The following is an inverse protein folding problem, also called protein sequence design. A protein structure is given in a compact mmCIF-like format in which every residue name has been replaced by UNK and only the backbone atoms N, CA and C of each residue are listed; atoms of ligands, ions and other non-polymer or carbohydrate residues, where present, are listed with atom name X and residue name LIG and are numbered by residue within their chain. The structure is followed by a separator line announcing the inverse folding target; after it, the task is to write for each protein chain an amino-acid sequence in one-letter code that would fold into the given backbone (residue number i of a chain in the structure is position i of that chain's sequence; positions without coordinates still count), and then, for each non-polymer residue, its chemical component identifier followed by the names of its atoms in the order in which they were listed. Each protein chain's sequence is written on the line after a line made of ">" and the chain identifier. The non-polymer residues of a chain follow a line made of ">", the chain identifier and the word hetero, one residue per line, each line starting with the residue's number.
data_IF_874121426891
#
_entry.id   IF_874121426891
#
_cell.length_a   1.000
_cell.length_b   1.000
_cell.length_c   1.000
_cell.angle_alpha   90.00
_cell.angle_beta   90.00
_cell.angle_gamma   90.00
#
_symmetry.space_group_name_H-M   'P 1'
#
loop_
_entity.id
_entity.type
_entity.pdbx_description
1 polymer ?
#
# COMPACT_ATOMS: atom_id res chain seq x y z
N UNK A 1 10.77 -26.02 20.12
CA UNK A 1 10.95 -24.59 19.42
C UNK A 1 9.94 -24.62 18.73
N UNK A 2 8.88 -24.16 19.44
CA UNK A 2 7.96 -23.37 18.34
C UNK A 2 8.45 -22.46 16.67
N UNK A 3 8.31 -22.93 15.88
CA UNK A 3 9.19 -21.56 14.64
C UNK A 3 8.15 -20.61 14.96
N UNK A 4 8.75 -20.08 15.39
CA UNK A 4 8.13 -18.71 15.17
C UNK A 4 8.40 -17.99 14.02
N UNK A 5 6.54 -17.27 13.77
CA UNK A 5 5.96 -17.29 11.95
C UNK A 5 7.00 -15.43 12.08
N UNK A 6 7.88 -15.60 11.09
CA UNK A 6 8.46 -14.59 10.68
C UNK A 6 7.44 -13.26 10.53
N UNK A 7 7.95 -11.72 10.75
CA UNK A 7 7.05 -10.73 10.62
C UNK A 7 7.11 -9.77 9.63
N UNK A 8 6.12 -9.59 9.02
CA UNK A 8 5.52 -8.98 7.64
C UNK A 8 5.10 -7.85 8.21
N UNK A 9 5.15 -6.27 7.61
CA UNK A 9 4.69 -4.71 8.10
C UNK A 9 4.68 -4.51 6.64
N UNK A 10 3.03 -3.84 6.38
CA UNK A 10 3.05 -3.37 5.39
C UNK A 10 1.84 -1.72 6.16
N UNK A 11 1.73 -0.77 5.14
CA UNK A 11 0.78 0.26 5.04
C UNK A 11 0.46 0.96 3.97
N UNK A 12 -0.59 1.48 3.97
CA UNK A 12 -1.51 2.45 3.28
C UNK A 12 -1.76 3.96 3.71
N UNK A 13 -1.34 4.72 3.25
CA UNK A 13 -2.15 6.41 3.71
C UNK A 13 -3.37 6.59 3.38
N UNK A 14 -4.17 7.06 4.33
CA UNK A 14 -5.82 7.10 3.94
C UNK A 14 -5.79 8.20 3.54
N UNK A 15 -5.25 8.99 1.98
CA UNK A 15 -4.82 9.93 1.81
C UNK A 15 -5.76 9.97 0.71
N UNK A 16 -6.57 9.25 0.28
CA UNK A 16 -8.05 9.07 -0.43
C UNK A 16 -8.42 7.75 -0.91
N UNK A 17 -9.19 7.62 -1.77
CA UNK A 17 -10.05 6.14 -1.58
C UNK A 17 -8.92 5.07 -2.40
N UNK A 18 -9.05 3.77 -2.29
CA UNK A 18 -8.29 3.11 -2.33
C UNK A 18 -8.63 2.25 -3.99
N UNK A 19 -7.65 2.30 -4.41
CA UNK A 19 -8.38 1.56 -5.98
C UNK A 19 -7.70 0.06 -6.39
N UNK A 20 -7.83 -0.21 -7.53
CA UNK A 20 -7.62 -1.32 -8.11
C UNK A 20 -6.52 -1.86 -8.28
N UNK A 21 -5.35 -1.04 -8.21
CA UNK A 21 -3.85 -1.18 -8.10
C UNK A 21 -3.31 -1.19 -6.83
N UNK A 22 -4.02 -0.86 -5.88
CA UNK A 22 -4.17 -1.04 -4.55
C UNK A 22 -4.35 -2.45 -3.86
N UNK A 23 -5.68 -2.59 -4.78
CA UNK A 23 -6.44 -4.35 -4.62
C UNK A 23 -4.88 -5.24 -5.19
N UNK A 24 -5.34 -5.22 -6.20
CA UNK A 24 -4.36 -6.08 -7.39
C UNK A 24 -2.79 -5.99 -6.74
N UNK A 25 -2.62 -4.91 -6.79
CA UNK A 25 -0.89 -4.96 -6.35
C UNK A 25 -0.15 -5.18 -4.82
N UNK A 26 -1.16 -5.04 -3.86
CA UNK A 26 -1.07 -5.47 -2.93
C UNK A 26 -1.77 -6.06 -1.84
N UNK A 27 -3.10 -5.40 -1.50
CA UNK A 27 -3.90 -6.55 -0.58
C UNK A 27 -4.29 -7.58 -0.68
N UNK A 28 -5.04 -7.69 -2.10
CA UNK A 28 -5.27 -9.26 -2.28
C UNK A 28 -4.40 -10.09 -1.86
N UNK A 29 -2.86 -9.95 -2.04
CA UNK A 29 -2.03 -11.25 -1.43
C UNK A 29 -1.61 -11.14 0.24
N UNK A 30 -2.18 -10.01 0.62
CA UNK A 30 -1.76 -9.93 2.18
C UNK A 30 -2.59 -11.48 2.65
N UNK A 31 -4.00 -11.44 2.75
CA UNK A 31 -4.50 -12.29 3.26
C UNK A 31 -4.16 -13.83 3.04
N UNK A 32 -3.66 -14.24 2.21
CA UNK A 32 -2.81 -15.38 1.80
C UNK A 32 -1.68 -15.31 2.75
N UNK A 33 -1.12 -14.06 3.19
CA UNK A 33 0.16 -14.40 4.19
C UNK A 33 -0.10 -15.30 5.41
N UNK A 34 -1.25 -14.68 5.99
CA UNK A 34 -1.16 -14.86 7.81
C UNK A 34 -0.97 -16.19 7.96
N UNK A 35 -1.25 -17.24 6.94
CA UNK A 35 -0.26 -18.53 7.07
C UNK A 35 0.77 -18.85 7.61
N UNK A 36 1.88 -17.83 6.31
CA UNK A 36 3.55 -18.13 7.08
C UNK A 36 4.40 -16.80 7.97
N UNK A 37 3.57 -15.56 8.07
CA UNK A 37 3.89 -14.39 8.45
C UNK A 37 2.87 -14.05 9.88
N UNK A 38 3.49 -13.51 11.04
CA UNK A 38 2.84 -12.54 11.96
C UNK A 38 2.50 -11.25 11.20
N UNK A 39 1.67 -10.77 10.39
CA UNK A 39 1.41 -9.62 9.53
C UNK A 39 0.26 -8.74 10.41
N UNK A 40 1.57 -7.93 10.14
CA UNK A 40 0.72 -5.99 10.91
C UNK A 40 0.40 -5.29 9.90
N UNK A 41 -0.82 -4.70 9.57
CA UNK A 41 -1.11 -3.79 8.61
C UNK A 41 -1.75 -2.53 9.04
N UNK A 42 -1.30 -1.30 8.58
CA UNK A 42 -2.03 -0.17 9.17
C UNK A 42 -2.49 1.00 8.41
N UNK A 43 -3.35 1.59 8.75
CA UNK A 43 -3.98 2.77 7.91
C UNK A 43 -2.46 4.00 8.62
N UNK A 44 -1.78 4.44 7.63
CA UNK A 44 -0.69 5.27 7.94
C UNK A 44 -1.03 6.91 7.43
N UNK A 45 -2.20 7.25 8.72
CA UNK A 45 -2.32 8.57 8.83
C UNK A 45 -1.74 10.05 9.34
N UNK A 46 -0.79 9.41 10.24
CA UNK A 46 0.39 10.20 10.40
C UNK A 46 0.86 11.08 9.37
N UNK A 47 1.11 9.91 8.13
CA UNK A 47 1.88 10.11 6.81
C UNK A 47 1.20 10.99 5.72
N UNK A 48 -0.60 10.98 6.19
CA UNK A 48 -1.35 11.58 5.13
C UNK A 48 -1.09 13.40 5.51
N UNK A 49 -0.83 13.41 7.11
CA UNK A 49 -1.08 15.15 7.10
C UNK A 49 0.46 16.21 6.69
N UNK A 50 1.23 15.19 6.09
CA UNK A 50 2.36 16.12 5.24
C UNK A 50 1.90 16.50 4.13
N UNK A 51 0.98 16.24 3.41
CA UNK A 51 -0.60 17.41 3.02
C UNK A 51 -1.26 17.78 3.78
N UNK A 52 -1.86 18.91 3.66
CA UNK A 52 -3.20 19.27 4.25
C UNK A 52 -3.91 18.57 4.10
N UNK A 53 -4.78 18.22 5.46
CA UNK A 53 -5.96 17.13 5.25
C UNK A 53 -7.23 17.93 5.57
N UNK A 54 -8.14 17.73 5.20
CA UNK A 54 -9.65 17.92 6.17
C UNK A 54 -9.96 17.22 7.16
N UNK A 55 -10.50 17.23 8.16
CA UNK A 55 -9.86 16.52 9.93
C UNK A 55 -11.41 15.74 9.17
N UNK A 56 -12.62 15.95 9.06
CA UNK A 56 -13.68 15.02 8.97
C UNK A 56 -13.11 14.54 7.78
N UNK A 57 -12.90 14.23 6.39
CA UNK A 57 -12.36 13.53 5.44
C UNK A 57 -11.04 12.40 5.81
N UNK A 58 -10.13 12.87 6.43
CA UNK A 58 -9.19 12.02 7.02
C UNK A 58 -9.70 10.66 8.19
N UNK A 59 -10.41 11.39 9.12
CA UNK A 59 -11.15 10.70 9.57
C UNK A 59 -12.24 9.57 8.79
N UNK A 60 -12.86 10.32 8.18
CA UNK A 60 -14.00 9.00 7.15
C UNK A 60 -12.93 8.31 6.20
N UNK A 61 -12.35 8.40 5.59
CA UNK A 61 -11.20 7.74 5.11
C UNK A 61 -10.43 6.59 6.24
N UNK A 62 -9.72 7.04 6.84
CA UNK A 62 -9.23 6.12 7.99
C UNK A 62 -10.45 5.11 8.18
N UNK A 63 -11.36 5.35 8.89
CA UNK A 63 -12.39 4.36 8.67
C UNK A 63 -12.88 3.49 7.54
N UNK A 64 -12.90 4.25 6.88
CA UNK A 64 -13.51 3.34 5.28
C UNK A 64 -12.34 2.66 5.13
N UNK A 65 -10.84 3.01 5.18
CA UNK A 65 -9.82 1.76 4.60
C UNK A 65 -9.74 0.95 5.78
N UNK A 66 -10.07 1.22 6.95
CA UNK A 66 -10.22 -0.36 7.85
C UNK A 66 -11.42 -0.92 7.33
N UNK A 67 -12.39 -0.89 6.97
CA UNK A 67 -13.64 -1.72 6.34
C UNK A 67 -13.01 -2.18 5.52
N UNK A 68 -12.32 -1.66 4.36
CA UNK A 68 -11.95 -1.99 2.98
C UNK A 68 -10.79 -3.14 3.64
N UNK A 69 -9.82 -2.90 4.40
CA UNK A 69 -8.65 -3.87 4.79
C UNK A 69 -9.64 -5.30 4.51
N UNK A 70 -10.60 -5.02 5.78
CA UNK A 70 -11.11 -6.38 6.49
C UNK A 70 -11.92 -6.82 5.03
N UNK A 71 -12.65 -6.24 4.52
CA UNK A 71 -13.61 -6.71 2.95
C UNK A 71 -12.88 -7.22 1.96
N UNK A 72 -11.29 -6.72 1.63
CA UNK A 72 -10.45 -7.34 0.82
C UNK A 72 -10.19 -8.75 1.25
N UNK A 73 -10.58 -9.24 2.20
CA UNK A 73 -10.02 -10.59 2.93
C UNK A 73 -8.88 -10.48 4.13
N UNK A 74 -9.07 -9.59 4.87
CA UNK A 74 -7.43 -9.37 6.06
C UNK A 74 -8.94 -9.62 7.17
N UNK A 75 -8.52 -11.27 7.60
CA UNK A 75 -9.23 -11.53 8.57
C UNK A 75 -8.43 -10.81 10.09
N UNK A 76 -9.14 -9.96 10.85
CA UNK A 76 -8.79 -9.52 12.26
C UNK A 76 -8.52 -10.34 13.02
N UNK A 77 -9.15 -11.73 13.12
CA UNK A 77 -8.81 -12.40 14.42
C UNK A 77 -6.70 -13.15 13.92
N UNK A 78 -6.55 -13.23 12.61
CA UNK A 78 -4.96 -13.51 12.22
C UNK A 78 -4.10 -12.47 11.83
N UNK A 79 -4.64 -10.91 11.81
CA UNK A 79 -3.55 -10.16 11.22
C UNK A 79 -4.19 -9.07 12.13
N UNK A 80 -2.42 -7.91 13.22
CA UNK A 80 -3.05 -7.31 13.27
C UNK A 80 -3.38 -5.92 12.32
N UNK A 81 -4.42 -5.40 12.28
CA UNK A 81 -4.85 -4.40 12.00
C UNK A 81 -5.52 -2.92 12.92
N UNK A 82 -4.43 -1.90 12.42
CA UNK A 82 -4.46 -0.72 13.68
C UNK A 82 -4.25 0.79 12.82
N UNK A 83 -4.39 1.89 13.43
CA UNK A 83 -4.23 3.14 12.71
C UNK A 83 -2.82 3.44 13.29
N UNK A 84 -1.99 3.78 12.48
CA UNK A 84 -0.54 4.08 13.00
C UNK A 84 -0.76 5.11 14.16
N UNK A 85 -1.61 6.44 14.17
CA UNK A 85 -1.61 7.19 15.11
C UNK A 85 -2.05 6.93 16.52
N UNK A 86 -2.70 5.80 16.95
CA UNK A 86 -2.84 5.10 17.99
C UNK A 86 -1.61 4.37 18.59
N UNK A 87 -0.71 4.11 17.92
CA UNK A 87 0.80 3.63 18.76
C UNK A 87 1.97 4.67 18.47
N UNK A 88 1.97 5.45 19.71
CA UNK A 88 2.65 6.48 19.98
C UNK A 88 4.42 6.42 19.67
N UNK A 89 4.49 5.09 19.78
CA UNK A 89 5.69 4.13 19.59
C UNK A 89 6.23 5.08 18.16
N UNK A 90 5.49 4.95 17.29
CA UNK A 90 6.03 5.74 16.17
C UNK A 90 6.74 7.01 15.99
N UNK A 91 5.98 7.69 16.52
CA UNK A 91 7.00 9.20 16.45
C UNK A 91 7.67 9.27 17.86
N UNK A 92 7.66 8.62 18.59
CA UNK A 92 8.69 8.27 19.64
C UNK A 92 10.41 8.09 18.67
N UNK A 93 9.89 6.88 18.21
CA UNK A 93 11.45 6.08 17.80
C UNK A 93 11.48 6.83 16.17
N UNK A 94 10.45 7.58 15.68
CA UNK A 94 10.94 8.26 14.30
C UNK A 94 11.79 9.54 14.88
N UNK A 95 11.38 10.30 15.68
CA UNK A 95 12.72 11.41 16.61
C UNK A 95 13.86 10.56 17.15
N UNK A 96 14.27 9.45 17.52
CA UNK A 96 15.56 8.83 17.76
C UNK A 96 16.16 8.85 16.53
N UNK A 97 15.44 7.83 15.48
CA UNK A 97 16.06 7.68 14.36
C UNK A 97 16.38 9.20 13.35
N UNK A 98 15.52 10.30 13.10
CA UNK A 98 15.96 11.33 12.76
C UNK A 98 17.52 11.94 13.47
N UNK A 99 17.86 11.72 14.66
CA UNK A 99 18.73 11.88 15.22
C UNK A 99 20.29 10.65 14.40
N UNK A 100 19.55 10.06 13.78
CA UNK A 100 20.93 9.46 13.14
C UNK A 100 20.68 9.20 11.20
N UNK A 101 19.67 10.05 11.41
CA UNK A 101 19.59 10.42 9.49
C UNK A 101 20.27 11.68 8.74
N UNK A 102 21.23 10.94 7.94
CA UNK A 102 21.89 12.14 8.11
C UNK A 102 20.95 13.38 6.67
N UNK A 103 21.14 14.70 6.60
CA UNK A 103 20.18 15.52 6.07
C UNK A 103 20.57 15.23 4.62
N UNK A 104 21.94 15.10 4.15
CA UNK A 104 22.23 15.02 2.65
C UNK A 104 21.34 13.58 1.97
N UNK A 105 21.12 12.67 2.97
CA UNK A 105 20.31 11.62 2.54
C UNK A 105 18.95 11.95 2.36
N UNK A 106 17.91 12.19 3.42
CA UNK A 106 16.32 13.04 3.41
C UNK A 106 16.63 13.55 1.87
N UNK A 107 17.14 14.82 1.73
CA UNK A 107 17.35 15.68 0.31
C UNK A 107 17.94 15.49 -0.60
N UNK A 108 17.97 13.99 -0.85
CA UNK A 108 18.65 12.93 -2.17
C UNK A 108 16.98 12.19 -2.68
N UNK A 109 16.39 11.95 -1.50
CA UNK A 109 15.14 11.45 -2.00
C UNK A 109 14.18 11.96 -2.78
N UNK A 110 14.02 10.61 -4.05
CA UNK A 110 13.43 11.07 -5.12
C UNK A 110 12.06 11.51 -4.58
N UNK A 111 11.10 10.87 -3.67
CA UNK A 111 9.92 11.44 -3.19
C UNK A 111 9.35 12.53 -3.12
N UNK A 112 10.66 12.76 -2.00
CA UNK A 112 10.48 14.52 -1.29
C UNK A 112 10.67 15.30 -2.56
N UNK A 113 11.31 14.97 -3.31
CA UNK A 113 11.97 16.47 -5.23
C UNK A 113 10.05 16.49 -5.43
N UNK A 114 10.03 14.85 -6.00
CA UNK A 114 8.19 15.30 -6.71
C UNK A 114 7.22 15.75 -5.81
N UNK A 115 7.10 15.32 -4.53
CA UNK A 115 5.92 16.17 -3.40
C UNK A 115 6.44 17.31 -3.26
N UNK A 116 7.80 17.14 -3.32
CA UNK A 116 7.54 19.37 -3.05
C UNK A 116 7.76 19.99 -4.27
N UNK A 117 7.50 19.58 -5.63
CA UNK A 117 7.41 20.00 -6.81
C UNK A 117 6.29 20.09 -6.78
N UNK A 118 5.16 18.82 -6.17
CA UNK A 118 3.42 19.32 -6.62
C UNK A 118 3.22 20.01 -5.29
N UNK A 119 3.82 20.38 -4.50
CA UNK A 119 2.95 21.17 -3.40
C UNK A 119 3.90 22.00 -2.73
N UNK A 120 4.53 23.09 -4.04
CA UNK A 120 5.53 24.49 -3.69
C UNK A 120 5.09 24.96 -2.69
N UNK A 121 4.01 25.32 -2.58
CA UNK A 121 3.78 26.41 -1.46
C UNK A 121 3.19 25.82 0.07
N UNK A 122 3.66 24.66 0.38
CA UNK A 122 3.15 24.08 1.45
C UNK A 122 5.00 22.90 1.83
N UNK A 123 5.68 23.25 1.62
CA UNK A 123 7.16 22.43 1.84
C UNK A 123 7.15 22.46 3.35
N UNK A 124 6.39 21.45 4.24
CA UNK A 124 6.95 21.46 5.74
C UNK A 124 8.02 20.63 6.22
N UNK A 125 8.38 20.52 7.47
CA UNK A 125 10.04 19.78 7.74
C UNK A 125 9.03 18.21 7.84
N UNK A 126 7.79 17.75 8.04
CA UNK A 126 7.42 16.19 7.82
C UNK A 126 7.17 15.57 6.34
N UNK A 127 7.14 16.73 5.55
CA UNK A 127 7.40 16.48 4.07
C UNK A 127 8.76 15.67 4.04
N UNK A 128 9.64 16.66 4.61
CA UNK A 128 11.37 16.51 4.24
C UNK A 128 11.84 14.79 5.25
N UNK A 129 11.41 15.07 6.58
CA UNK A 129 11.69 13.81 7.55
C UNK A 129 10.48 12.81 7.64
N UNK A 130 9.46 12.86 6.65
CA UNK A 130 8.52 11.24 6.95
C UNK A 130 9.08 10.04 6.65
N UNK A 131 10.19 10.02 5.71
CA UNK A 131 11.28 8.81 5.64
C UNK A 131 11.69 8.22 7.01
N UNK A 132 11.90 9.44 7.77
CA UNK A 132 12.74 8.35 9.49
C UNK A 132 11.60 7.87 10.18
N UNK A 133 9.99 8.43 9.76
CA UNK A 133 9.03 8.11 10.62
C UNK A 133 8.29 6.31 10.23
N UNK A 134 8.52 6.65 8.29
CA UNK A 134 8.27 5.19 7.80
C UNK A 134 9.79 3.72 7.93
N UNK A 135 11.16 4.70 8.31
CA UNK A 135 11.40 4.06 9.16
C UNK A 135 11.59 3.37 10.40
N UNK A 136 10.65 4.23 11.39
CA UNK A 136 9.91 3.79 12.78
C UNK A 136 9.51 3.07 12.43
N UNK A 137 8.18 2.88 11.96
CA UNK A 137 6.56 2.08 11.48
C UNK A 137 7.65 0.84 11.17
N UNK A 138 8.45 0.67 10.19
CA UNK A 138 9.25 -0.64 10.08
C UNK A 138 10.13 -1.32 11.25
N UNK A 139 10.90 -0.41 11.41
CA UNK A 139 11.90 -0.94 12.66
C UNK A 139 11.55 -1.28 13.85
N UNK A 140 9.90 -1.14 14.43
CA UNK A 140 9.34 -1.03 15.64
C UNK A 140 9.31 -1.93 15.58
N UNK A 141 8.57 -3.06 14.44
CA UNK A 141 7.71 -4.60 14.52
C UNK A 141 9.13 -5.54 14.21
N UNK A 142 10.72 -5.43 14.47
CA UNK A 142 11.67 -6.04 13.73
C UNK A 142 11.28 -6.64 12.29
N UNK A 143 10.80 -6.52 11.38
CA UNK A 143 10.44 -7.45 10.68
C UNK A 143 11.56 -7.92 9.84
N UNK A 144 11.02 -9.18 9.23
CA UNK A 144 11.63 -9.66 8.29
C UNK A 144 11.82 -9.34 6.61
N UNK A 145 10.64 -9.00 6.63
CA UNK A 145 10.00 -8.70 4.78
C UNK A 145 8.96 -6.96 5.23
N UNK A 146 9.15 -6.50 4.42
CA UNK A 146 8.63 -5.16 4.36
C UNK A 146 8.41 -5.41 2.44
N UNK A 147 6.76 -5.78 2.50
CA UNK A 147 5.95 -5.63 1.11
C UNK A 147 6.26 -4.24 0.97
N UNK A 148 7.38 -3.73 -0.76
CA UNK A 148 6.95 -2.84 -1.17
C UNK A 148 6.91 -2.56 -2.37
N UNK A 149 6.60 -1.64 -3.05
CA UNK A 149 6.69 -1.59 -4.80
C UNK A 149 7.90 -1.19 -5.25
N UNK A 150 8.43 -1.01 -6.63
CA UNK A 150 10.05 -0.24 -6.51
C UNK A 150 9.93 0.93 -6.30
N UNK A 151 9.21 1.99 -6.09
CA UNK A 151 8.75 3.36 -5.95
C UNK A 151 9.33 3.89 -4.32
N UNK A 152 8.75 2.44 -3.46
CA UNK A 152 9.28 2.38 -2.33
C UNK A 152 10.71 2.13 -2.22
N UNK A 153 11.24 1.72 -2.79
CA UNK A 153 12.43 0.40 -2.37
C UNK A 153 13.65 1.57 -1.84
N UNK A 154 13.99 3.02 -2.54
CA UNK A 154 14.77 3.65 -1.69
C UNK A 154 14.37 4.34 -0.41
N UNK A 155 13.09 3.82 0.44
CA UNK A 155 12.68 4.22 1.51
C UNK A 155 13.14 3.13 2.72
N UNK A 156 12.88 1.84 1.63
CA UNK A 156 13.58 0.62 3.10
C UNK A 156 14.97 0.37 2.69
N UNK A 157 15.77 1.11 1.59
CA UNK A 157 17.22 1.20 1.96
C UNK A 157 17.86 1.94 2.47
N UNK A 158 16.90 3.65 2.70
CA UNK A 158 17.39 4.51 4.32
C UNK A 158 17.27 4.10 5.34
N UNK A 159 16.30 3.18 5.89
CA UNK A 159 15.55 2.10 6.90
C UNK A 159 16.75 1.29 7.17
N UNK A 160 17.17 0.53 6.43
CA UNK A 160 18.30 -0.36 6.30
C UNK A 160 19.31 0.58 6.62
N UNK A 161 20.04 1.47 6.01
CA UNK A 161 20.60 2.59 6.07
C UNK A 161 21.25 2.85 7.74
N UNK A 162 19.97 3.90 7.90
CA UNK A 162 19.87 4.17 9.72
C UNK A 162 20.24 3.01 10.61
N UNK A 163 18.98 1.92 10.40
CA UNK A 163 19.34 0.83 11.43
C UNK A 163 20.99 0.38 11.77
N UNK A 164 21.26 0.15 10.59
CA UNK A 164 22.87 -0.27 10.26
C UNK A 164 23.71 0.81 11.39
N UNK A 165 23.44 1.94 10.69
CA UNK A 165 24.28 2.73 11.90
C UNK A 165 23.88 3.15 13.26
N UNK A 166 22.75 3.12 13.77
CA UNK A 166 22.20 2.58 14.80
C UNK A 166 22.89 1.75 15.30
N UNK A 167 22.96 0.66 14.92
CA UNK A 167 23.17 -1.08 15.46
C UNK A 167 25.35 -0.64 15.74
N UNK A 168 25.87 0.29 14.52
CA UNK A 168 27.25 0.67 14.53
C UNK A 168 27.63 0.98 16.12
N UNK A 169 26.50 2.25 16.42
CA UNK A 169 27.27 2.83 17.84
C UNK A 169 26.48 1.65 18.72
N UNK A 170 25.54 1.25 18.81
CA UNK A 170 24.63 0.76 20.23
C UNK A 170 24.44 -0.96 20.14
N UNK A 171 25.40 -1.50 19.26
CA UNK A 171 25.14 -2.79 18.97
C UNK A 171 24.03 -3.19 18.22
N UNK A 172 23.60 -4.58 18.42
CA UNK A 172 22.60 -5.16 17.27
C UNK A 172 21.06 -5.16 18.33
N UNK A 173 20.42 -4.15 17.94
CA UNK A 173 19.04 -3.39 18.79
C UNK A 173 17.93 -3.81 17.43
N UNK A 174 18.39 -2.98 16.61
CA UNK A 174 17.42 -3.29 15.41
C UNK A 174 17.51 -3.82 14.82
N UNK A 175 16.54 -4.61 13.99
CA UNK A 175 16.84 -6.02 13.07
C UNK A 175 16.91 -5.22 11.57
N UNK A 176 17.83 -5.38 10.62
CA UNK A 176 17.52 -4.76 9.49
C UNK A 176 16.83 -5.30 8.40
N UNK A 177 15.77 -4.74 7.72
CA UNK A 177 14.61 -5.26 7.13
C UNK A 177 15.03 -5.62 5.71
N UNK A 178 14.28 -6.80 5.13
CA UNK A 178 14.99 -7.36 3.85
C UNK A 178 13.44 -6.85 2.99
N UNK A 179 13.75 -6.02 1.61
CA UNK A 179 12.83 -5.59 1.38
C UNK A 179 12.44 -6.87 0.34
N UNK A 180 11.18 -6.92 0.28
CA UNK A 180 10.20 -8.24 0.05
C UNK A 180 9.49 -7.82 -1.25
N UNK A 181 9.36 -7.49 -2.68
CA UNK A 181 9.22 -7.78 -3.92
C UNK A 181 8.19 -8.33 -4.42
N UNK A 182 6.83 -8.79 -4.30
CA UNK A 182 6.35 -9.92 -4.39
C UNK A 182 6.58 -10.01 -5.97
N UNK A 183 7.05 -11.18 -6.67
CA UNK A 183 6.87 -11.67 -8.11
C UNK A 183 5.74 -11.62 -8.34
N UNK A 184 4.32 -11.82 -7.43
CA UNK A 184 3.34 -11.76 -8.01
C UNK A 184 2.12 -10.48 -7.38
N UNK A 185 2.12 -9.75 -8.14
CA UNK A 185 1.55 -8.46 -7.95
C UNK A 185 1.25 -7.50 -9.29
N UNK A 186 0.44 -7.62 -9.41
CA UNK A 186 -0.33 -6.70 -10.77
C UNK A 186 0.40 -5.42 -11.21
N UNK A 187 1.23 -4.88 -11.73
CA UNK A 187 1.72 -3.06 -12.01
C UNK A 187 0.44 -2.83 -12.74
N UNK A 188 -1.17 -2.24 -11.81
CA UNK A 188 -1.59 -1.76 -12.80
C UNK A 188 -1.66 -0.48 -13.16
N UNK A 189 -1.49 0.03 -14.38
CA UNK A 189 -1.46 1.05 -15.02
C UNK A 189 -2.63 1.55 -15.02
N UNK A 190 -2.56 3.19 -14.89
CA UNK A 190 -3.86 4.21 -15.23
C UNK A 190 -4.32 3.73 -16.43
N UNK A 191 -5.88 3.67 -16.99
CA UNK A 191 -6.37 3.41 -18.53
C UNK A 191 -6.20 4.34 -19.09
N UNK A 192 -6.02 5.33 -18.63
CA UNK A 192 -5.91 6.54 -19.98
C UNK A 192 -4.52 7.23 -19.98
N UNK A 193 -3.37 6.68 -18.73
CA UNK A 193 -2.00 6.96 -19.34
C UNK A 193 -1.39 5.98 -19.31
N UNK A 194 -1.42 4.91 -20.19
CA UNK A 194 -0.55 3.69 -19.36
C UNK A 194 0.66 3.58 -19.44
N UNK A 195 1.43 4.66 -19.53
CA UNK A 195 2.48 4.40 -18.97
C UNK A 195 3.03 4.91 -17.44
N UNK A 196 2.10 5.48 -17.01
CA UNK A 196 1.73 6.15 -15.45
C UNK A 196 1.09 4.74 -14.71
N UNK A 197 1.55 5.01 -14.04
CA UNK A 197 0.96 3.49 -12.69
C UNK A 197 -0.28 4.60 -12.44
N UNK A 198 -1.35 3.38 -11.90
CA UNK A 198 -2.63 3.69 -11.62
C UNK A 198 -2.54 4.72 -10.19
N UNK A 199 -3.20 5.95 -10.45
CA UNK A 199 -3.08 6.48 -8.96
C UNK A 199 -4.46 7.89 -9.03
N UNK A 200 -4.63 8.13 -7.40
CA UNK A 200 -5.85 8.60 -7.26
C UNK A 200 -5.57 10.17 -7.95
N UNK A 201 -4.49 10.90 -8.36
CA UNK A 201 -4.21 12.01 -8.60
C UNK A 201 -4.36 12.09 -10.63
N UNK A 202 -5.08 11.17 -10.89
CA UNK A 202 -5.46 11.07 -12.03
C UNK A 202 -7.17 10.14 -11.83
N UNK A 203 -8.20 10.43 -11.61
CA UNK A 203 -9.09 9.62 -10.99
C UNK A 203 -9.89 9.24 -12.50
N UNK A 204 -9.96 10.13 -13.67
CA UNK A 204 -10.57 9.22 -14.81
C UNK A 204 -9.68 8.19 -15.27
N UNK A 205 -8.23 8.05 -14.97
CA UNK A 205 -7.62 6.74 -16.03
C UNK A 205 -7.46 5.57 -14.35
N UNK A 206 -8.37 5.72 -13.10
CA UNK A 206 -8.13 5.25 -11.97
C UNK A 206 -9.76 4.64 -11.49
N UNK A 207 -9.79 3.00 -11.12
CA UNK A 207 -10.75 2.82 -10.47
C UNK A 207 -10.68 2.54 -9.53
N UNK A 208 -11.70 3.47 -8.88
CA UNK A 208 -11.79 2.64 -7.04
C UNK A 208 -12.42 1.97 -6.94
N UNK A 209 -12.43 1.25 -5.53
CA UNK A 209 -12.85 0.13 -4.98
C UNK A 209 -14.26 0.15 -4.99
N UNK A 210 -14.80 1.90 -4.86
CA UNK A 210 -16.30 1.77 -4.63
C UNK A 210 -16.72 2.49 -5.57
N UNK A 211 -16.25 2.29 -6.63
CA UNK A 211 -16.99 2.86 -7.76
C UNK A 211 -17.89 2.10 -8.37
N UNK A 212 -18.69 2.96 -8.53
CA UNK A 212 -20.18 2.69 -9.45
C UNK A 212 -19.94 1.45 -10.49
N UNK A 213 -20.85 0.62 -10.72
CA UNK A 213 -20.98 -0.67 -12.18
C UNK A 213 -20.76 0.38 -13.43
N UNK A 214 -21.33 1.16 -13.52
CA UNK A 214 -21.60 2.24 -14.18
C UNK A 214 -20.24 2.60 -14.85
N UNK A 215 -19.64 3.42 -13.76
CA UNK A 215 -18.57 4.08 -14.07
C UNK A 215 -17.27 3.11 -14.01
N UNK A 216 -17.00 2.51 -13.62
CA UNK A 216 -16.37 1.27 -14.23
C UNK A 216 -16.29 0.63 -15.33
N UNK A 217 -17.57 0.36 -15.32
CA UNK A 217 -17.70 0.14 -17.64
C UNK A 217 -17.29 1.05 -17.76
N UNK A 218 -17.48 2.82 -17.65
CA UNK A 218 -17.38 4.01 -18.63
C UNK A 218 -15.81 4.14 -18.85
N UNK A 219 -15.04 3.49 -17.83
CA UNK A 219 -13.67 3.60 -17.40
C UNK A 219 -12.95 3.26 -18.74
N UNK A 220 -13.14 1.75 -18.29
CA UNK A 220 -12.74 0.59 -18.88
C UNK A 220 -13.01 0.77 -20.75
N UNK A 221 -14.55 1.35 -20.86
CA UNK A 221 -14.87 1.55 -22.26
C UNK A 221 -13.63 2.56 -23.06
N UNK A 222 -13.41 3.73 -22.00
CA UNK A 222 -12.57 4.83 -22.61
C UNK A 222 -11.04 4.66 -22.16
N UNK A 223 -10.84 3.30 -21.95
CA UNK A 223 -9.41 3.11 -21.50
C UNK A 223 -8.23 3.26 -22.98
N UNK A 224 -7.14 3.34 -22.84
CA UNK A 224 -6.27 3.85 -23.99
C UNK A 224 -6.02 2.42 -24.47
N UNK A 225 -5.76 2.20 -25.43
CA UNK A 225 -5.61 1.40 -26.63
C UNK A 225 -5.02 2.07 -27.94
N UNK A 226 -4.26 1.22 -28.75
CA UNK A 226 -3.65 1.75 -29.80
C UNK A 226 -4.43 1.63 -30.86
N UNK A 227 -4.59 1.66 -32.33
CA UNK A 227 -5.26 1.63 -33.02
C UNK A 227 -4.91 0.37 -33.93
N UNK A 228 -4.93 -1.05 -33.59
CA UNK A 228 -4.72 -2.18 -34.73
C UNK A 228 -5.84 -2.57 -34.71
N UNK A 229 -5.87 -3.06 -36.11
CA UNK A 229 -7.15 -4.12 -36.42
C UNK A 229 -7.13 -5.22 -36.02
N UNK A 230 -5.92 -5.81 -36.72
CA UNK A 230 -5.41 -7.71 -36.64
C UNK A 230 -5.04 -7.64 -35.27
N UNK A 231 -5.36 -8.89 -34.52
CA UNK A 231 -4.49 -9.29 -33.48
C UNK A 231 -4.38 -8.22 -32.44
N UNK A 232 -5.83 -7.17 -32.18
CA UNK A 232 -5.88 -6.43 -31.48
C UNK A 232 -5.33 -6.26 -30.03
N UNK A 233 -5.88 -7.96 -29.17
CA UNK A 233 -5.49 -8.30 -27.90
C UNK A 233 -4.74 -9.03 -27.64
N UNK A 234 -3.12 -8.45 -27.90
CA UNK A 234 -1.85 -9.13 -27.85
C UNK A 234 -1.03 -8.43 -27.03
N UNK A 235 -0.13 -9.30 -26.09
CA UNK A 235 0.43 -8.84 -25.08
C UNK A 235 1.66 -8.23 -25.44
N UNK A 236 2.26 -7.04 -25.48
CA UNK A 236 2.95 -6.67 -25.52
C UNK A 236 3.49 -5.36 -24.83
N UNK A 237 4.67 -5.16 -24.16
CA UNK A 237 3.93 -4.19 -22.94
C UNK A 237 4.89 -2.69 -23.57
N UNK A 238 5.68 -2.87 -24.84
CA UNK A 238 6.44 -1.77 -25.29
C UNK A 238 5.76 -1.59 -26.57
N UNK A 239 5.02 -2.38 -27.34
CA UNK A 239 4.11 -1.56 -28.31
C UNK A 239 3.01 -1.57 -28.58
N UNK A 240 2.30 -2.35 -27.35
CA UNK A 240 0.95 -2.50 -26.90
C UNK A 240 0.45 -1.63 -25.19
N UNK A 241 1.05 -1.07 -24.66
CA UNK A 241 1.02 -1.04 -22.96
C UNK A 241 -0.11 -0.86 -22.47
N UNK A 242 -1.26 -0.26 -23.42
CA UNK A 242 -2.48 -0.04 -23.27
C UNK A 242 -3.42 -1.43 -22.69
N UNK A 243 -3.21 -2.52 -24.31
CA UNK A 243 -3.38 -3.12 -24.07
C UNK A 243 -2.96 -4.34 -22.87
N UNK A 244 -1.68 -4.15 -23.26
CA UNK A 244 -0.70 -5.17 -22.13
C UNK A 244 -1.30 -4.79 -20.20
N UNK A 245 -1.47 -3.21 -20.16
CA UNK A 245 -2.41 -2.94 -19.20
C UNK A 245 -3.52 -3.67 -18.44
N UNK A 246 -4.33 -3.40 -19.78
CA UNK A 246 -5.74 -4.32 -19.74
C UNK A 246 -5.74 -6.11 -19.53
N UNK A 247 -4.95 -5.94 -20.50
CA UNK A 247 -5.01 -8.12 -20.22
C UNK A 247 -3.99 -8.27 -18.75
N UNK A 248 -2.79 -7.27 -18.46
CA UNK A 248 -2.84 -7.84 -16.91
C UNK A 248 -3.67 -7.05 -15.63
N UNK A 249 -4.51 -6.66 -15.79
CA UNK A 249 -5.93 -6.54 -14.88
C UNK A 249 -6.77 -7.46 -15.26
N UNK A 250 -6.72 -7.93 -16.56
CA UNK A 250 -7.91 -9.31 -16.63
C UNK A 250 -7.20 -10.26 -16.31
N UNK A 251 -6.21 -10.35 -16.33
CA UNK A 251 -5.37 -12.06 -15.82
C UNK A 251 -5.43 -11.99 -14.49
N UNK A 252 -5.36 -10.57 -13.52
CA UNK A 252 -5.37 -10.80 -11.75
C UNK A 252 -6.56 -10.98 -11.70
N UNK A 253 -7.35 -10.69 -12.30
CA UNK A 253 -8.74 -10.67 -11.73
C UNK A 253 -9.98 -12.30 -11.98
N UNK A 254 -9.68 -12.69 -13.46
CA UNK A 254 -9.93 -13.65 -13.60
C UNK A 254 -8.82 -15.38 -13.78
N UNK A 255 -7.28 -15.25 -13.53
CA UNK A 255 -6.60 -16.27 -13.14
C UNK A 255 -6.11 -16.30 -14.43
N UNK A 256 -6.30 -15.97 -15.44
CA UNK A 256 -6.60 -16.73 -17.05
C UNK A 256 -4.75 -16.04 -17.00
N UNK A 257 -4.22 -17.13 -18.25
CA UNK A 257 -2.86 -16.51 -18.69
C UNK A 257 -3.33 -15.74 -20.13
N UNK A 258 -2.20 -15.25 -20.77
CA UNK A 258 -2.29 -14.33 -21.60
C UNK A 258 -2.13 -14.95 -22.86
N UNK A 259 -2.30 -16.01 -23.21
CA UNK A 259 -2.12 -16.59 -23.92
C UNK A 259 -3.43 -17.35 -24.08
N UNK A 260 -4.30 -17.45 -23.07
CA UNK A 260 -5.71 -18.01 -22.87
C UNK A 260 -6.44 -16.96 -23.50
N UNK A 261 -5.99 -15.85 -23.21
CA UNK A 261 -6.92 -14.20 -23.26
C UNK A 261 -6.78 -13.92 -24.64
N UNK A 262 -5.66 -14.07 -25.45
CA UNK A 262 -5.19 -13.72 -26.42
C UNK A 262 -5.74 -14.30 -27.16
N UNK A 263 -5.59 -16.29 -27.11
CA UNK A 263 -7.17 -16.97 -28.19
C UNK A 263 -8.41 -16.73 -28.00
N UNK A 264 -9.24 -16.28 -26.81
CA UNK A 264 -10.38 -15.84 -26.24
C UNK A 264 -11.04 -14.65 -27.30
N UNK A 265 -10.16 -14.10 -27.49
CA UNK A 265 -10.37 -12.65 -28.18
C UNK A 265 -9.38 -12.36 -29.91
N UNK A 266 -8.98 -13.78 -30.13
CA UNK A 266 -8.76 -13.71 -31.27
C UNK A 266 -9.33 -13.55 -32.57
N UNK A 267 -9.05 -12.79 -33.24
CA UNK A 267 -10.40 -12.13 -34.24
C UNK A 267 -11.13 -11.00 -33.68
N UNK A 268 -11.09 -10.90 -32.87
CA UNK A 268 -11.68 -9.93 -31.84
C UNK A 268 -11.67 -8.15 -31.65
N UNK A 269 -12.19 -7.47 -32.14
CA UNK A 269 -11.39 -6.23 -31.82
C UNK A 269 -11.58 -5.71 -30.14
N UNK A 270 -11.12 -4.47 -29.82
CA UNK A 270 -11.15 -3.91 -28.46
C UNK A 270 -13.02 -3.48 -27.97
N UNK A 271 -13.95 -3.42 -28.77
CA UNK A 271 -14.90 -3.25 -28.44
C UNK A 271 -15.50 -4.03 -27.76
N UNK A 272 -15.12 -5.97 -28.19
CA UNK A 272 -15.16 -6.72 -27.70
C UNK A 272 -14.89 -7.17 -26.38
N UNK A 273 -13.15 -6.88 -26.06
CA UNK A 273 -12.23 -7.17 -24.88
C UNK A 273 -12.97 -6.01 -23.69
N UNK A 274 -12.61 -4.56 -23.87
CA UNK A 274 -12.95 -3.72 -22.79
C UNK A 274 -14.46 -3.96 -21.96
N UNK A 275 -15.80 -4.01 -22.61
CA UNK A 275 -16.77 -4.59 -22.37
C UNK A 275 -16.38 -5.84 -21.10
N UNK A 276 -15.89 -7.31 -21.40
CA UNK A 276 -16.01 -8.04 -20.75
C UNK A 276 -14.98 -7.90 -20.00
N UNK A 277 -14.16 -7.54 -19.82
CA UNK A 277 -12.56 -7.02 -18.52
C UNK A 277 -13.41 -5.93 -17.54
N UNK A 278 -14.55 -5.31 -18.09
CA UNK A 278 -14.76 -3.80 -16.93
C UNK A 278 -16.32 -4.71 -16.50
N UNK A 279 -16.88 -5.65 -17.02
CA UNK A 279 -18.38 -6.79 -16.30
C UNK A 279 -16.66 -7.76 -15.16
N UNK A 280 -15.81 -8.05 -16.03
CA UNK A 280 -15.22 -9.13 -14.61
C UNK A 280 -14.61 -8.46 -13.26
N UNK A 281 -14.46 -6.78 -14.30
CA UNK A 281 -14.11 -5.83 -12.80
C UNK A 281 -15.48 -6.00 -11.54
N UNK A 282 -15.93 -5.48 -12.33
CA UNK A 282 -17.60 -5.49 -11.69
C UNK A 282 -17.81 -6.79 -10.87
N UNK A 283 -17.98 -7.69 -11.32
CA UNK A 283 -18.19 -8.47 -10.19
C UNK A 283 -17.06 -9.11 -9.72
N UNK A 284 -15.90 -8.99 -9.73
CA UNK A 284 -14.60 -9.09 -8.13
C UNK A 284 -15.02 -8.40 -6.98
N UNK A 285 -15.20 -7.22 -7.57
CA UNK A 285 -15.66 -5.88 -6.52
C UNK A 285 -16.89 -6.03 -5.98
N UNK A 286 -17.79 -6.57 -6.38
CA UNK A 286 -19.28 -6.95 -6.01
C UNK A 286 -19.19 -6.77 -4.20
N UNK A 287 -18.73 -7.75 -3.96
CA UNK A 287 -18.41 -8.85 -2.55
C UNK A 287 -17.51 -7.88 -1.68
N UNK A 288 -16.73 -7.26 -2.39
CA UNK A 288 -16.16 -6.14 -1.00
C UNK A 288 -16.76 -4.89 -1.24
N UNK A 289 -17.40 -4.26 -2.32
CA UNK A 289 -17.91 -3.56 -1.95
C UNK A 289 -19.49 -3.81 -0.62
N UNK A 290 -20.40 -4.86 -0.81
CA UNK A 290 -21.34 -5.11 -0.18
C UNK A 290 -20.79 -5.26 0.86
N UNK A 291 -19.67 -5.82 1.55
CA UNK A 291 -19.10 -6.15 2.72
C UNK A 291 -18.38 -5.07 3.44
N UNK A 292 -17.40 -4.16 2.49
CA UNK A 292 -17.18 -2.74 2.94
C UNK A 292 -18.33 -1.87 3.76
N UNK A 293 -19.87 -1.98 2.56
CA UNK A 293 -20.85 -0.97 3.50
C UNK A 293 -21.40 -1.72 4.56
N UNK A 294 -21.24 -3.03 4.41
CA UNK A 294 -22.09 -4.03 5.88
C UNK A 294 -20.71 -3.14 6.93
N UNK A 295 -19.79 -3.49 7.29
CA UNK A 295 -18.91 -2.96 7.97
C UNK A 295 -18.53 -1.63 8.29
N UNK A 296 -19.30 -0.46 7.37
CA UNK A 296 -19.66 1.12 7.60
C UNK A 296 -20.82 1.09 8.36
N UNK A 297 -21.73 0.27 8.36
CA UNK A 297 -23.30 0.31 9.19
C UNK A 297 -23.11 -0.24 10.95
N UNK A 298 -21.46 -1.19 11.42
CA UNK A 298 -20.94 -1.50 12.11
C UNK A 298 -19.69 -0.75 12.72
N UNK A 299 -19.99 0.39 12.88
CA UNK A 299 -18.59 1.62 13.55
C UNK A 299 -18.09 0.98 14.77
N UNK A 300 -18.95 0.05 15.79
CA UNK A 300 -18.72 -0.33 17.42
C UNK A 300 -17.58 -1.86 17.00
N UNK A 301 -17.99 -2.18 15.88
CA UNK A 301 -17.10 -3.25 15.24
C UNK A 301 -16.01 -3.09 14.62
N UNK A 302 -15.70 -2.31 13.51
CA UNK A 302 -14.68 -1.74 13.44
C UNK A 302 -13.61 -1.06 15.01
N UNK A 303 -14.26 0.11 15.27
CA UNK A 303 -13.46 0.30 16.29
C UNK A 303 -12.99 -0.41 17.02
N UNK A 304 -13.21 -1.90 17.71
CA UNK A 304 -12.82 -3.06 18.64
C UNK A 304 -11.80 -3.51 17.76
N UNK A 305 -11.81 -3.47 16.35
CA UNK A 305 -10.61 -4.09 15.87
C UNK A 305 -9.49 -3.22 15.92
N UNK A 306 -9.86 -2.44 15.68
CA UNK A 306 -8.30 -1.15 15.31
C UNK A 306 -8.01 -0.61 16.48
N UNK A 307 -8.83 -0.66 17.73
CA UNK A 307 -8.12 -0.61 18.69
C UNK A 307 -7.48 -1.73 19.42
N UNK A 308 -7.70 -3.13 19.09
CA UNK A 308 -7.03 -4.20 19.52
C UNK A 308 -6.11 -4.49 19.04
N UNK A 309 -6.13 -4.46 17.42
CA UNK A 309 -4.71 -3.76 17.03
C UNK A 309 -3.81 -3.08 17.10
N UNK A 310 -4.21 -1.49 17.65
CA UNK A 310 -3.02 -0.94 17.93
C UNK A 310 -2.43 -1.39 19.66
N UNK A 311 -3.36 -1.80 20.23
CA UNK A 311 -2.97 -2.63 21.97
C UNK A 311 -1.65 -3.86 21.45
N UNK A 312 -2.41 -5.04 20.52
CA UNK A 312 -1.27 -5.62 19.98
C UNK A 312 0.14 -4.99 19.42
N UNK A 313 -0.32 -4.12 18.61
CA UNK A 313 0.76 -3.11 17.76
C UNK A 313 2.01 -2.64 19.01
N UNK A 314 1.21 -1.80 19.83
CA UNK A 314 1.73 -1.08 21.02
C UNK A 314 2.74 -1.78 21.76
N UNK A 315 2.32 -2.91 21.91
CA UNK A 315 2.96 -4.15 23.10
C UNK A 315 4.29 -4.68 22.25
N UNK A 316 3.99 -4.87 21.12
CA UNK A 316 5.47 -4.99 20.11
C UNK A 316 6.37 -3.58 20.09
N UNK A 317 5.59 -2.65 19.73
CA UNK A 317 6.34 -1.86 19.71
C UNK A 317 7.61 -1.23 20.44
N UNK A 318 6.32 -1.35 22.07
CA UNK A 318 7.55 -0.87 23.38
C UNK A 318 8.71 -1.83 23.45
N UNK A 319 8.72 -2.94 23.41
CA UNK A 319 9.99 -4.03 23.71
C UNK A 319 10.80 -3.26 22.94
N UNK A 320 10.48 -2.89 21.26
CA UNK A 320 11.61 -2.25 20.60
C UNK A 320 12.07 -0.97 21.69
N UNK A 321 11.24 -0.18 21.29
CA UNK A 321 11.35 1.44 21.83
C UNK A 321 12.48 1.31 23.08
N UNK A 322 11.68 0.64 24.23
CA UNK A 322 12.59 0.30 25.49
C UNK A 322 14.27 -0.17 25.40
N UNK A 323 14.19 -1.11 24.36
CA UNK A 323 16.03 -1.23 23.97
C UNK A 323 16.44 -0.05 23.29
N UNK A 324 16.00 0.56 22.26
CA UNK A 324 16.74 2.09 21.79
C UNK A 324 17.04 2.60 22.85
N UNK A 325 15.52 2.93 23.44
CA UNK A 325 16.33 4.29 25.07
C UNK A 325 16.80 3.68 25.97
N UNK A 326 17.01 2.70 26.37
CA UNK A 326 18.03 2.29 27.05
C UNK A 326 19.71 2.07 26.47
N UNK A 327 19.23 1.97 25.35
CA UNK A 327 20.59 2.33 24.52
C UNK A 327 21.40 3.70 24.26
N UNK A 328 20.35 4.95 23.85
CA UNK A 328 20.85 6.35 23.94
C UNK A 328 20.74 6.64 25.47
N UNK A 329 20.60 6.08 26.40
CA UNK A 329 20.84 6.42 27.79
C UNK A 329 19.42 7.35 28.30
N UNK A 330 18.40 7.46 28.13
CA UNK A 330 17.20 7.49 28.09
C UNK A 330 16.65 7.54 29.54
N UNK A 331 16.42 7.89 30.82
CA UNK A 331 15.99 7.26 32.14
C UNK A 331 14.91 6.39 31.80
N UNK A 332 14.56 5.12 32.53
CA UNK A 332 13.57 4.40 32.54
C UNK A 332 12.30 5.32 33.11
N UNK A 333 10.73 4.60 32.19
CA UNK A 333 9.95 5.55 32.51
C UNK A 333 9.22 4.48 33.72
#
# INVERSE_FOLDING_TARGET
>A
MENQKKVMLSGIQPSGELHLGNYLGAIKNWGARADEFDCFYFMADMHTITVRQTPAELRRRTLEQVAQYIACGLDPERNTIFVQSHVHQHAELAWVLECYTMFGELSRMTQFKDKSAKHADNINAGLFTYPCLMAADILLYQPDFVPVGEDQKQHVELTRNVAQRFNHVYGDVLKVPEPYIPKMGARVMSLNQPDTKMSKSIPEGCVFLMDKPEDILRKFKRAITDSDTERCVRFDRENKPGVSNLMSIYSAVTGRSFEAIEAEFDGKGYGAFKPVEGEAVVEMLRPIQEETRRLLSDKAYLEGVYRAGAEKASYVAEKTLRKVYKKVGFLAR
#
